data_IF_588193419356
#
_entry.id   IF_588193419356
#
_cell.length_a   1.000
_cell.length_b   1.000
_cell.length_c   1.000
_cell.angle_alpha   90.00
_cell.angle_beta   90.00
_cell.angle_gamma   90.00
#
_symmetry.space_group_name_H-M   'P 1'
#
loop_
_entity.id
_entity.type
_entity.pdbx_description
1 polymer ?
#
# COMPACT_ATOMS: atom_id res chain seq x y z
N UNK A 1 7.21 -47.31 -11.09
CA UNK A 1 8.26 -46.05 -11.20
C UNK A 1 8.02 -45.23 -12.15
N UNK A 2 6.91 -45.43 -13.64
CA UNK A 2 6.74 -44.33 -14.53
C UNK A 2 5.63 -43.27 -14.02
N UNK A 3 4.77 -43.91 -13.34
CA UNK A 3 3.68 -43.16 -12.38
C UNK A 3 4.49 -42.34 -11.73
N UNK A 4 4.81 -42.30 -10.44
CA UNK A 4 5.77 -41.24 -9.53
C UNK A 4 6.50 -40.07 -10.44
N UNK A 5 6.96 -40.52 -10.89
CA UNK A 5 8.00 -39.53 -11.85
C UNK A 5 7.01 -38.26 -12.43
N UNK A 6 5.64 -39.23 -13.20
CA UNK A 6 4.62 -38.06 -13.85
C UNK A 6 3.94 -36.89 -13.03
N UNK A 7 3.74 -37.78 -11.68
CA UNK A 7 3.08 -36.67 -10.38
C UNK A 7 4.27 -35.76 -10.40
N UNK A 8 5.59 -36.13 -10.00
CA UNK A 8 6.64 -35.69 -9.42
C UNK A 8 7.03 -34.24 -10.31
N UNK A 9 6.48 -34.49 -11.89
CA UNK A 9 6.97 -33.49 -12.64
C UNK A 9 5.74 -32.64 -12.88
N UNK A 10 4.61 -33.43 -13.20
CA UNK A 10 3.19 -32.24 -12.73
C UNK A 10 3.36 -31.68 -11.80
N UNK A 11 3.39 -31.94 -10.77
CA UNK A 11 3.48 -31.26 -9.39
C UNK A 11 4.51 -30.01 -9.54
N UNK A 12 5.95 -30.37 -10.23
CA UNK A 12 6.82 -29.28 -10.66
C UNK A 12 6.32 -28.18 -11.44
N UNK A 13 5.83 -28.94 -12.45
CA UNK A 13 4.97 -27.90 -13.62
C UNK A 13 4.20 -26.81 -12.62
N UNK A 14 2.82 -27.53 -11.94
CA UNK A 14 1.89 -26.74 -11.80
C UNK A 14 2.97 -25.71 -10.22
N UNK A 15 3.85 -26.17 -9.84
CA UNK A 15 4.71 -25.14 -8.52
C UNK A 15 5.06 -23.80 -9.31
N UNK A 16 5.66 -24.34 -10.49
CA UNK A 16 6.04 -23.26 -11.48
C UNK A 16 5.55 -21.83 -11.94
N UNK A 17 4.17 -22.57 -12.45
CA UNK A 17 3.75 -22.23 -12.80
C UNK A 17 2.85 -21.13 -11.63
N UNK A 18 2.54 -21.67 -10.73
CA UNK A 18 1.45 -20.79 -9.57
C UNK A 18 2.97 -19.51 -8.88
N UNK A 19 3.83 -20.26 -8.99
CA UNK A 19 5.16 -19.17 -8.63
C UNK A 19 5.29 -17.95 -9.70
N UNK A 20 5.29 -18.55 -11.30
CA UNK A 20 5.18 -17.47 -11.92
C UNK A 20 4.18 -16.70 -11.49
N UNK A 21 2.71 -16.67 -11.84
CA UNK A 21 1.85 -16.16 -11.57
C UNK A 21 1.62 -14.98 -10.42
N UNK A 22 1.96 -15.61 -9.10
CA UNK A 22 2.23 -15.10 -7.82
C UNK A 22 3.14 -13.63 -8.26
N UNK A 23 4.42 -14.08 -8.41
CA UNK A 23 5.45 -13.10 -8.91
C UNK A 23 4.73 -11.80 -9.48
N UNK A 24 4.43 -12.31 -10.88
CA UNK A 24 3.31 -11.37 -11.59
C UNK A 24 2.16 -10.86 -10.84
N UNK A 25 1.47 -11.27 -10.34
CA UNK A 25 0.66 -10.35 -8.94
C UNK A 25 1.38 -9.58 -8.62
N UNK A 26 2.54 -10.01 -7.69
CA UNK A 26 3.20 -9.14 -7.13
C UNK A 26 3.72 -7.90 -7.34
N UNK A 27 4.03 -8.06 -8.60
CA UNK A 27 5.18 -7.01 -9.34
C UNK A 27 3.95 -5.81 -10.63
N UNK A 28 2.77 -6.60 -10.43
CA UNK A 28 1.42 -5.94 -11.06
C UNK A 28 0.98 -5.09 -9.62
N UNK A 29 1.38 -5.20 -8.23
CA UNK A 29 0.69 -4.38 -7.26
C UNK A 29 1.83 -3.27 -6.55
N UNK A 30 3.42 -3.70 -7.33
CA UNK A 30 4.04 -2.56 -7.06
C UNK A 30 4.22 -1.54 -7.80
N UNK A 31 3.85 -1.79 -9.61
CA UNK A 31 3.35 -1.12 -10.40
C UNK A 31 2.08 -0.13 -10.24
N UNK A 32 1.03 -0.61 -9.57
CA UNK A 32 0.02 -0.16 -9.38
C UNK A 32 0.05 1.13 -8.08
N UNK A 33 0.80 0.34 -7.05
CA UNK A 33 1.56 1.46 -6.10
C UNK A 33 2.12 2.47 -6.36
N UNK A 34 2.91 2.75 -7.17
CA UNK A 34 3.43 3.90 -7.80
C UNK A 34 2.67 4.24 -8.67
N UNK A 35 1.93 4.14 -9.41
CA UNK A 35 0.71 4.45 -10.28
C UNK A 35 -0.33 5.66 -9.10
N UNK A 36 -0.78 4.81 -8.46
CA UNK A 36 -1.51 5.26 -7.10
C UNK A 36 -0.45 6.95 -6.90
N UNK A 37 0.35 6.65 -5.65
CA UNK A 37 1.30 7.85 -5.86
C UNK A 37 0.97 8.86 -6.59
N UNK A 38 1.98 8.19 -7.71
CA UNK A 38 2.28 9.54 -8.91
C UNK A 38 0.91 10.24 -8.91
N UNK A 39 -0.93 9.67 -9.11
CA UNK A 39 -1.56 10.53 -9.82
C UNK A 39 -1.98 11.22 -8.08
N UNK A 40 -1.70 10.76 -6.70
CA UNK A 40 -1.89 11.38 -5.44
C UNK A 40 -0.89 12.66 -5.85
N UNK A 41 0.11 13.08 -6.35
CA UNK A 41 1.66 13.69 -6.04
C UNK A 41 0.67 14.96 -7.46
N UNK A 42 0.47 13.99 -8.74
CA UNK A 42 -0.14 15.04 -9.57
C UNK A 42 -1.44 15.86 -9.44
N UNK A 43 -2.01 15.33 -8.42
CA UNK A 43 -3.44 16.32 -7.73
C UNK A 43 -3.29 17.13 -6.97
N UNK A 44 -1.94 16.76 -6.43
CA UNK A 44 -1.29 18.10 -5.10
C UNK A 44 -0.55 19.04 -5.70
N UNK A 45 -0.01 18.74 -6.60
CA UNK A 45 0.59 19.47 -7.83
C UNK A 45 -0.46 20.36 -8.23
N UNK A 46 -1.49 20.08 -8.71
CA UNK A 46 -2.50 20.88 -9.68
C UNK A 46 -3.56 21.60 -8.60
N UNK A 47 -3.53 21.58 -7.19
CA UNK A 47 -4.24 22.06 -6.16
C UNK A 47 -3.01 23.21 -5.87
N UNK A 48 -1.81 22.97 -5.57
CA UNK A 48 -1.12 23.79 -5.29
C UNK A 48 -0.95 24.75 -6.73
N UNK A 49 -1.00 24.61 -7.88
CA UNK A 49 -1.13 25.64 -9.08
C UNK A 49 -1.90 26.55 -9.09
N UNK A 50 -3.25 25.94 -8.47
CA UNK A 50 -4.19 26.23 -8.61
C UNK A 50 -4.38 27.11 -6.95
N UNK A 51 -3.80 27.42 -6.50
CA UNK A 51 -3.56 27.95 -4.67
C UNK A 51 -5.09 27.43 -4.14
N UNK A 52 -5.48 26.07 -4.28
CA UNK A 52 -6.46 25.25 -3.75
C UNK A 52 -6.00 24.94 -2.35
N UNK A 53 -5.63 25.43 -1.50
CA UNK A 53 -4.87 24.75 -0.50
C UNK A 53 -5.68 24.40 0.35
N UNK A 54 -7.18 25.10 0.58
CA UNK A 54 -7.97 24.04 1.35
C UNK A 54 -8.43 23.04 1.29
N UNK A 55 -8.36 22.71 -0.25
CA UNK A 55 -8.81 21.41 -0.65
C UNK A 55 -8.31 20.67 -0.91
N UNK A 56 -6.97 20.57 -1.03
CA UNK A 56 -5.57 19.66 -0.67
C UNK A 56 -5.63 19.30 0.57
N UNK A 57 -5.70 19.90 1.76
CA UNK A 57 -5.52 20.02 2.87
C UNK A 57 -7.02 18.70 3.42
N UNK A 58 -8.37 19.06 2.71
CA UNK A 58 -9.21 18.45 3.08
C UNK A 58 -9.10 16.80 2.65
N UNK A 59 -8.90 17.13 1.23
CA UNK A 59 -8.59 15.95 0.65
C UNK A 59 -7.45 14.86 1.57
N UNK A 60 -6.61 15.54 1.46
CA UNK A 60 -5.60 15.08 2.43
C UNK A 60 -5.96 14.09 3.64
N UNK A 61 -6.77 14.78 4.59
CA UNK A 61 -7.41 14.32 5.70
C UNK A 61 -8.27 13.10 5.70
N UNK A 62 -9.41 13.03 4.34
CA UNK A 62 -10.00 12.31 3.96
C UNK A 62 -8.97 10.79 3.86
N UNK A 63 -8.45 10.78 2.39
CA UNK A 63 -7.37 9.52 2.12
C UNK A 63 -6.56 9.27 3.42
N UNK A 64 -6.10 10.27 4.53
CA UNK A 64 -5.42 9.90 5.32
C UNK A 64 -6.61 8.93 6.92
N UNK A 65 -7.34 9.55 6.81
CA UNK A 65 -8.27 8.73 7.75
C UNK A 65 -8.38 6.85 7.23
N UNK A 66 -8.84 7.50 5.99
CA UNK A 66 -9.12 6.05 5.57
C UNK A 66 -8.08 5.03 5.44
N UNK A 67 -7.12 5.63 4.75
CA UNK A 67 -5.31 4.85 5.01
C UNK A 67 -5.19 3.95 6.19
N UNK A 68 -5.71 5.04 7.47
CA UNK A 68 -5.34 4.53 8.70
C UNK A 68 -6.91 3.11 9.30
N UNK A 69 -8.00 3.55 9.03
CA UNK A 69 -8.96 2.36 8.97
C UNK A 69 -8.62 1.02 7.92
N UNK A 70 -7.98 1.36 7.00
CA UNK A 70 -7.69 0.25 6.31
C UNK A 70 -6.74 -0.54 6.66
N UNK A 71 -5.85 0.25 7.28
CA UNK A 71 -4.39 -0.21 7.63
C UNK A 71 -4.63 -1.45 8.88
N UNK A 72 -5.80 -0.98 9.85
CA UNK A 72 -6.06 -1.58 11.39
C UNK A 72 -6.60 -2.65 10.33
N UNK A 73 -7.47 -2.71 9.95
CA UNK A 73 -7.99 -3.92 9.15
C UNK A 73 -7.39 -4.72 8.12
N UNK A 74 -6.16 -4.25 7.54
CA UNK A 74 -4.99 -5.50 6.85
C UNK A 74 -4.18 -6.34 7.85
N UNK A 75 -3.89 -5.39 9.11
CA UNK A 75 -3.29 -6.11 10.34
C UNK A 75 -3.78 -7.10 10.70
N UNK A 76 -5.00 -7.57 10.56
CA UNK A 76 -5.70 -8.75 11.29
C UNK A 76 -5.70 -9.58 9.91
N UNK A 77 -5.23 -9.74 8.79
CA UNK A 77 -4.88 -10.68 7.47
C UNK A 77 -3.88 -11.51 8.01
N UNK A 78 -3.56 -12.61 8.04
CA UNK A 78 -2.33 -13.43 7.85
C UNK A 78 -1.80 -13.60 6.28
N UNK A 79 -2.38 -12.61 5.33
CA UNK A 79 -1.69 -13.28 3.75
C UNK A 79 -1.64 -11.65 3.39
N UNK A 80 -1.50 -10.84 4.21
CA UNK A 80 -1.26 -9.56 4.22
C UNK A 80 0.34 -9.88 4.07
N UNK A 81 1.04 -9.39 3.03
CA UNK A 81 2.42 -9.66 3.05
C UNK A 81 2.76 -8.56 3.72
N UNK A 82 3.83 -8.63 5.06
CA UNK A 82 4.74 -7.45 5.31
C UNK A 82 5.13 -7.08 4.56
N UNK A 83 4.42 -6.06 4.44
CA UNK A 83 5.57 -5.01 3.58
C UNK A 83 6.69 -5.00 3.71
N UNK A 84 7.41 -5.36 2.84
CA UNK A 84 9.07 -5.27 3.44
C UNK A 84 9.77 -4.33 3.91
N UNK A 85 9.16 -2.85 3.82
CA UNK A 85 9.76 -1.54 3.60
C UNK A 85 9.20 -0.64 4.38
N UNK A 86 8.09 -1.36 5.75
CA UNK A 86 7.67 -0.81 7.33
C UNK A 86 7.70 -1.64 8.23
N UNK A 87 8.99 -1.47 9.08
CA UNK A 87 9.04 -2.53 10.29
C UNK A 87 8.07 -1.50 10.86
N UNK A 88 7.27 -2.09 12.33
CA UNK A 88 5.93 -1.43 13.10
C UNK A 88 6.88 -0.05 13.84
N UNK A 89 8.14 -0.50 13.96
CA UNK A 89 8.65 1.07 14.41
C UNK A 89 8.43 2.33 13.59
N UNK A 90 8.81 1.73 12.16
CA UNK A 90 8.45 2.96 11.36
C UNK A 90 7.61 3.14 11.13
N UNK A 91 6.10 2.32 10.74
CA UNK A 91 4.86 2.29 10.96
C UNK A 91 4.14 3.55 12.15
N UNK A 92 4.95 2.97 13.50
CA UNK A 92 4.42 4.40 15.01
C UNK A 92 5.26 5.44 14.46
N UNK A 93 6.85 5.62 14.10
CA UNK A 93 6.88 6.89 14.09
C UNK A 93 7.04 8.04 12.78
N UNK A 94 5.77 6.80 11.68
CA UNK A 94 5.31 7.64 10.73
C UNK A 94 4.10 8.30 11.19
N UNK A 95 3.59 7.32 11.82
CA UNK A 95 1.96 7.74 12.50
C UNK A 95 2.17 8.94 13.75
N UNK A 96 2.90 8.90 14.73
CA UNK A 96 3.14 9.80 15.50
C UNK A 96 4.25 10.75 14.65
N UNK A 97 4.60 11.11 13.77
CA UNK A 97 5.05 12.43 12.83
C UNK A 97 3.35 13.06 12.36
N UNK A 98 2.41 12.56 11.73
CA UNK A 98 1.33 12.70 11.07
C UNK A 98 0.38 13.22 12.25
N UNK A 99 0.54 12.42 13.23
CA UNK A 99 -0.34 13.31 14.20
C UNK A 99 0.10 14.44 14.77
N UNK A 100 1.63 14.31 15.11
CA UNK A 100 2.34 15.98 15.14
C UNK A 100 2.06 16.84 14.44
N UNK A 101 2.01 16.43 13.08
CA UNK A 101 1.83 17.55 11.95
C UNK A 101 0.55 18.25 11.93
N UNK A 102 -0.69 17.38 12.13
CA UNK A 102 -2.02 17.83 12.12
C UNK A 102 -2.35 18.88 13.54
N UNK A 103 -2.06 18.20 14.54
CA UNK A 103 -2.12 19.10 15.64
C UNK A 103 -1.22 20.36 15.68
N UNK A 104 -0.32 20.58 15.44
CA UNK A 104 0.77 21.85 15.23
C UNK A 104 -0.29 22.75 14.14
N UNK A 105 -0.39 21.90 12.97
CA UNK A 105 -1.05 23.08 12.02
C UNK A 105 -2.56 23.41 11.85
N UNK A 106 -3.00 22.46 13.41
CA UNK A 106 -4.95 22.68 13.36
C UNK A 106 -5.61 22.05 12.25
N UNK A 107 -4.44 20.71 11.30
CA UNK A 107 -5.01 20.33 10.14
C UNK A 107 -5.82 19.20 10.18
N UNK A 108 -6.95 18.94 9.75
CA UNK A 108 -8.08 17.82 10.02
C UNK A 108 -8.22 17.89 11.33
N UNK A 109 -8.61 19.20 12.19
CA UNK A 109 -9.77 19.46 12.79
C UNK A 109 -10.92 19.61 12.59
N UNK A 110 -11.61 18.65 12.72
CA UNK A 110 -13.30 19.18 13.09
C UNK A 110 -13.61 18.96 14.17
#
# INVERSE_FOLDING_TARGET
MKTWIICILSFLAGGTVAALFGLKMLTASWQAEVLIQNDIYARHLKYIANDDIDTLITESCMALASGLQNYAELETVFWASDTPYYSQGMVEEINQRANDVLKRNKLCNK
#
